data_IF_501236503621
#
_entry.id   IF_501236503621
#
_cell.length_a   1.000
_cell.length_b   1.000
_cell.length_c   1.000
_cell.angle_alpha   90.00
_cell.angle_beta   90.00
_cell.angle_gamma   90.00
#
_symmetry.space_group_name_H-M   'P 1'
#
loop_
_entity.id
_entity.type
_entity.pdbx_description
1 polymer ?
#
# COMPACT_ATOMS: atom_id res chain seq x y z
N UNK A 1 -63.15 -7.42 -83.73
CA UNK A 1 -63.38 -7.19 -84.48
C UNK A 1 -62.35 -6.29 -85.40
N UNK A 2 -62.04 -6.99 -86.59
CA UNK A 2 -61.62 -6.61 -87.57
C UNK A 2 -60.26 -5.84 -87.41
N UNK A 3 -59.57 -6.43 -88.04
CA UNK A 3 -58.69 -6.40 -89.66
C UNK A 3 -57.59 -5.39 -90.03
N UNK A 4 -57.07 -5.01 -90.50
CA UNK A 4 -56.63 -5.98 -91.45
C UNK A 4 -55.61 -5.04 -91.77
N UNK A 5 -54.59 -5.92 -92.70
CA UNK A 5 -53.54 -5.60 -93.88
C UNK A 5 -52.55 -4.76 -93.96
N UNK A 6 -51.15 -4.89 -94.23
CA UNK A 6 -50.67 -4.84 -95.31
C UNK A 6 -49.89 -3.90 -96.20
N UNK A 7 -48.44 -4.09 -96.21
CA UNK A 7 -47.84 -4.32 -96.91
C UNK A 7 -46.75 -3.75 -97.60
N UNK A 8 -45.70 -4.23 -97.79
CA UNK A 8 -44.63 -3.73 -98.13
C UNK A 8 -44.00 -2.88 -98.84
N UNK A 9 -42.58 -2.54 -98.65
CA UNK A 9 -41.76 -2.96 -99.77
C UNK A 9 -39.98 -2.17 -99.46
N UNK A 10 -39.06 -2.53 -99.24
CA UNK A 10 -38.44 -3.06 -100.31
C UNK A 10 -37.09 -1.96 -100.24
N UNK A 11 -36.04 -1.76 -100.12
CA UNK A 11 -34.81 -1.42 -100.69
C UNK A 11 -34.09 -0.77 -100.33
N UNK A 12 -33.05 -1.15 -99.71
CA UNK A 12 -31.53 -0.64 -100.28
C UNK A 12 -31.02 0.78 -100.26
N UNK A 13 -30.02 1.20 -99.36
CA UNK A 13 -29.03 1.27 -99.89
C UNK A 13 -27.71 1.48 -98.77
N UNK A 14 -26.89 0.84 -98.67
CA UNK A 14 -25.18 0.95 -98.47
C UNK A 14 -25.05 1.88 -98.47
N UNK A 15 -24.00 2.83 -97.07
CA UNK A 15 -22.69 3.05 -97.62
C UNK A 15 -22.75 3.87 -96.24
N UNK A 16 -21.58 3.83 -95.39
CA UNK A 16 -21.24 4.63 -94.61
C UNK A 16 -20.16 4.70 -93.68
N UNK A 17 -19.22 4.16 -93.99
CA UNK A 17 -18.23 4.06 -92.88
C UNK A 17 -17.38 5.16 -91.92
N UNK A 18 -17.37 4.55 -90.38
CA UNK A 18 -16.27 5.61 -89.90
C UNK A 18 -16.79 6.25 -88.87
N UNK A 19 -16.65 6.03 -87.73
CA UNK A 19 -16.67 6.69 -86.31
C UNK A 19 -16.53 5.96 -84.99
N UNK A 20 -15.25 5.39 -84.98
CA UNK A 20 -15.42 4.77 -83.53
C UNK A 20 -15.53 6.00 -82.88
N UNK A 21 -16.17 6.25 -82.02
CA UNK A 21 -16.36 7.15 -80.56
C UNK A 21 -15.62 6.28 -79.41
N UNK A 22 -14.73 6.17 -79.30
CA UNK A 22 -14.11 6.27 -78.39
C UNK A 22 -14.89 6.79 -77.39
N UNK A 23 -15.95 6.50 -76.74
CA UNK A 23 -16.23 7.06 -75.11
C UNK A 23 -15.43 6.34 -74.48
N UNK A 24 -14.37 7.63 -74.00
CA UNK A 24 -13.36 7.68 -72.69
C UNK A 24 -14.35 7.83 -72.04
N UNK A 25 -15.02 6.57 -70.95
CA UNK A 25 -15.62 7.09 -69.75
C UNK A 25 -14.78 8.25 -68.73
N UNK A 26 -14.58 9.21 -69.27
CA UNK A 26 -14.32 10.32 -68.36
C UNK A 26 -14.79 10.04 -66.82
N UNK A 27 -13.96 9.26 -66.15
CA UNK A 27 -13.66 8.88 -64.62
C UNK A 27 -13.45 10.30 -63.79
N UNK A 28 -14.19 11.08 -63.42
CA UNK A 28 -14.07 12.33 -62.71
C UNK A 28 -13.58 12.04 -61.74
N UNK A 29 -12.28 11.78 -61.52
CA UNK A 29 -11.63 11.67 -60.19
C UNK A 29 -11.85 13.10 -59.41
N UNK A 30 -12.30 12.76 -58.49
CA UNK A 30 -12.55 14.23 -57.73
C UNK A 30 -10.83 14.21 -56.64
N UNK A 31 -10.08 15.34 -57.67
CA UNK A 31 -8.87 15.54 -56.77
C UNK A 31 -9.03 16.50 -55.33
N UNK A 32 -8.28 16.06 -54.24
CA UNK A 32 -8.61 16.97 -53.32
C UNK A 32 -6.99 17.10 -53.19
N UNK A 33 -6.73 18.50 -52.58
CA UNK A 33 -5.50 18.73 -52.56
C UNK A 33 -4.98 17.82 -50.87
N UNK A 34 -4.28 17.52 -50.65
CA UNK A 34 -3.84 16.80 -49.40
C UNK A 34 -3.27 18.06 -48.56
N UNK A 35 -3.69 18.22 -47.71
CA UNK A 35 -3.21 19.34 -46.66
C UNK A 35 -2.99 18.91 -45.27
N UNK A 36 -1.65 19.07 -45.11
CA UNK A 36 -1.34 18.19 -43.31
C UNK A 36 -2.23 18.97 -41.82
N UNK A 37 -2.93 17.01 -41.99
CA UNK A 37 -3.67 17.29 -40.92
C UNK A 37 -2.93 16.92 -38.89
N UNK A 38 -2.94 17.83 -38.14
CA UNK A 38 -1.93 16.59 -37.10
C UNK A 38 -3.62 16.01 -36.46
N UNK A 39 -2.99 14.55 -36.62
CA UNK A 39 -3.81 13.37 -36.08
C UNK A 39 -3.40 13.48 -34.30
N UNK A 40 -4.37 14.30 -33.77
CA UNK A 40 -4.33 13.66 -31.88
C UNK A 40 -4.74 11.98 -31.62
N UNK A 41 -3.67 11.29 -31.08
CA UNK A 41 -4.31 10.22 -30.91
C UNK A 41 -4.07 10.28 -29.39
N UNK A 42 -5.31 10.31 -28.92
CA UNK A 42 -6.26 9.93 -27.67
C UNK A 42 -5.81 8.64 -27.16
N UNK A 43 -6.03 7.98 -26.28
CA UNK A 43 -5.46 6.80 -25.57
C UNK A 43 -6.58 7.03 -24.16
N UNK A 44 -7.38 5.92 -24.72
CA UNK A 44 -8.17 5.99 -23.30
C UNK A 44 -8.30 4.47 -22.42
N UNK A 45 -8.14 4.48 -20.87
CA UNK A 45 -8.04 3.78 -20.18
C UNK A 45 -8.79 3.84 -19.02
N UNK A 46 -9.31 2.32 -18.57
CA UNK A 46 -10.20 2.63 -17.49
C UNK A 46 -9.21 2.35 -15.98
N UNK A 47 -9.48 2.52 -15.08
CA UNK A 47 -8.85 2.74 -13.88
C UNK A 47 -9.42 2.71 -12.44
N UNK A 48 -9.00 2.51 -11.27
CA UNK A 48 -9.41 2.56 -10.01
C UNK A 48 -8.45 3.93 -9.11
N UNK A 49 -9.10 4.56 -8.68
CA UNK A 49 -8.32 5.98 -7.74
C UNK A 49 -8.26 4.94 -6.19
N UNK A 50 -6.99 5.12 -6.24
CA UNK A 50 -6.34 5.00 -4.38
C UNK A 50 -5.89 5.85 -3.75
N UNK A 51 -5.66 5.42 -2.92
CA UNK A 51 -4.59 6.09 -1.98
C UNK A 51 -3.06 5.99 -2.35
N UNK A 52 -2.12 7.26 -2.62
CA UNK A 52 -0.83 7.36 -2.54
C UNK A 52 -0.36 6.47 -1.20
N UNK A 53 -0.67 6.48 -0.10
CA UNK A 53 -0.22 5.43 0.77
C UNK A 53 -1.14 4.66 1.58
N UNK A 54 -1.22 3.52 1.96
CA UNK A 54 -2.04 3.04 2.78
C UNK A 54 -1.26 1.75 3.69
N UNK A 55 -1.29 2.19 4.88
CA UNK A 55 -0.74 1.38 5.88
C UNK A 55 -1.95 0.04 6.50
N UNK A 56 -1.48 -0.73 6.79
CA UNK A 56 -1.77 -2.00 7.36
C UNK A 56 -1.64 -2.25 8.80
N UNK A 57 -2.64 -1.96 9.70
CA UNK A 57 -2.19 -1.93 11.13
C UNK A 57 -2.73 -3.21 11.78
N UNK A 58 -1.75 -3.87 12.36
CA UNK A 58 -1.51 -5.25 12.96
C UNK A 58 -1.41 -5.00 14.11
N UNK A 59 -1.73 -5.62 15.33
CA UNK A 59 -1.24 -5.73 17.02
C UNK A 59 0.29 -6.77 16.52
N UNK A 60 1.03 -6.41 17.41
CA UNK A 60 1.88 -6.71 18.38
C UNK A 60 1.39 -7.93 19.06
N UNK A 61 0.67 -7.76 19.99
CA UNK A 61 0.18 -8.63 21.26
C UNK A 61 -1.28 -9.38 20.76
N UNK A 62 -0.76 -10.09 21.08
CA UNK A 62 -2.26 -11.06 21.24
C UNK A 62 -3.09 -11.06 22.17
N UNK A 63 -4.86 -11.29 21.97
CA UNK A 63 -5.50 -10.86 22.92
C UNK A 63 -6.99 -10.66 22.58
N UNK A 64 -7.60 -11.17 23.46
CA UNK A 64 -9.18 -9.93 22.79
C UNK A 64 -8.99 -8.62 22.62
N UNK A 65 -9.61 -8.08 22.17
CA UNK A 65 -10.27 -7.04 21.45
C UNK A 65 -11.29 -6.01 22.56
N UNK A 66 -10.75 -5.61 23.46
CA UNK A 66 -11.72 -4.30 24.60
C UNK A 66 -12.38 -2.98 24.04
N UNK A 67 -11.41 -2.82 23.09
CA UNK A 67 -12.27 -1.31 22.39
C UNK A 67 -11.29 -1.52 21.16
N UNK A 68 -12.16 -0.24 20.86
CA UNK A 68 -12.03 0.10 19.05
C UNK A 68 -12.41 1.44 19.08
N UNK A 69 -11.85 2.24 19.02
CA UNK A 69 -11.27 4.05 18.84
C UNK A 69 -11.71 4.98 17.65
N UNK A 70 -11.85 3.91 16.95
CA UNK A 70 -12.45 4.07 15.46
C UNK A 70 -13.03 3.46 14.34
N UNK A 71 -14.33 4.10 13.41
CA UNK A 71 -14.90 3.31 12.52
C UNK A 71 -14.00 3.77 11.01
N UNK A 72 -14.89 2.96 10.06
CA UNK A 72 -14.53 3.24 8.67
C UNK A 72 -15.23 4.37 8.45
N UNK A 73 -14.39 5.03 7.93
CA UNK A 73 -14.43 6.80 7.58
C UNK A 73 -13.64 7.93 8.29
N UNK A 74 -14.04 7.25 9.30
CA UNK A 74 -13.06 8.37 10.61
C UNK A 74 -11.44 8.73 10.19
N UNK A 75 -11.69 10.11 10.45
CA UNK A 75 -10.25 10.95 10.28
C UNK A 75 -9.26 10.86 11.71
N UNK A 76 -8.52 10.02 11.66
CA UNK A 76 -7.57 9.97 12.95
C UNK A 76 -6.24 10.51 12.48
N UNK A 77 -5.75 10.93 14.37
CA UNK A 77 -4.38 11.84 14.11
C UNK A 77 -3.14 10.32 14.59
N UNK A 78 -1.96 11.00 14.07
CA UNK A 78 -1.12 9.53 14.53
C UNK A 78 -0.61 9.97 15.63
N UNK A 79 -0.36 8.56 16.61
CA UNK A 79 -0.55 8.96 17.53
C UNK A 79 -1.52 8.20 18.59
N UNK A 80 -3.26 8.78 17.46
CA UNK A 80 -4.28 8.49 18.56
C UNK A 80 -4.57 6.73 19.08
N UNK A 81 -5.37 6.33 20.01
CA UNK A 81 -5.21 4.96 20.44
C UNK A 81 -6.38 4.29 19.25
N UNK A 82 -5.54 3.48 18.69
CA UNK A 82 -6.91 2.73 17.66
C UNK A 82 -7.86 1.52 18.42
N UNK A 83 -7.25 0.90 19.24
CA UNK A 83 -7.43 -0.23 19.44
C UNK A 83 -6.98 -0.93 21.16
N UNK A 84 -7.59 -1.71 21.85
CA UNK A 84 -6.72 -2.02 23.33
C UNK A 84 -7.36 -3.46 23.37
N UNK A 85 -6.30 -4.50 23.33
CA UNK A 85 -6.39 -5.30 23.53
C UNK A 85 -6.37 -5.89 25.22
N UNK A 86 -6.49 -6.96 25.56
CA UNK A 86 -6.72 -7.69 27.20
C UNK A 86 -5.39 -7.09 27.51
N UNK A 87 -4.89 -6.54 28.65
CA UNK A 87 -3.51 -5.82 28.88
C UNK A 87 -3.58 -6.88 30.62
N UNK A 88 -4.48 -7.83 30.79
CA UNK A 88 -4.36 -8.51 32.42
C UNK A 88 -2.96 -9.59 32.64
N UNK A 89 -2.71 -9.82 31.64
CA UNK A 89 -1.63 -10.76 31.37
C UNK A 89 -0.29 -9.91 31.34
N UNK A 90 -0.19 -8.74 30.56
CA UNK A 90 0.61 -8.30 30.39
C UNK A 90 1.46 -7.49 31.90
N UNK A 91 -0.03 -6.80 32.55
CA UNK A 91 0.13 -6.20 33.79
C UNK A 91 0.64 -7.32 34.53
N UNK A 92 0.47 -8.07 34.72
CA UNK A 92 0.94 -9.49 35.61
C UNK A 92 2.24 -9.79 35.40
N UNK A 93 2.89 -9.36 34.02
CA UNK A 93 4.16 -10.01 33.86
C UNK A 93 4.82 -8.29 34.27
N UNK A 94 4.75 -7.09 34.19
CA UNK A 94 5.25 -5.84 34.43
C UNK A 94 5.45 -6.09 35.91
N UNK A 95 4.26 -6.57 36.92
CA UNK A 95 4.79 -6.38 38.70
C UNK A 95 5.38 -7.15 38.80
N UNK A 96 5.21 -8.16 38.54
CA UNK A 96 6.53 -9.60 38.50
C UNK A 96 7.98 -9.37 37.96
N UNK A 97 8.53 -8.79 37.19
CA UNK A 97 9.39 -8.41 36.87
C UNK A 97 10.19 -7.01 37.56
N UNK A 98 9.01 -6.17 37.67
CA UNK A 98 9.61 -5.26 38.66
C UNK A 98 9.85 -5.52 40.00
N UNK A 99 9.17 -6.51 40.51
CA UNK A 99 9.57 -7.25 41.99
C UNK A 99 10.58 -7.98 42.10
N UNK A 100 11.11 -8.74 40.72
CA UNK A 100 12.39 -9.39 40.29
C UNK A 100 13.37 -8.28 40.44
N UNK A 101 12.97 -6.79 39.72
CA UNK A 101 14.08 -5.53 39.57
C UNK A 101 14.68 -5.20 41.40
N UNK A 102 13.58 -4.93 41.73
CA UNK A 102 13.49 -4.34 43.09
C UNK A 102 14.44 -5.27 43.95
N UNK A 103 14.12 -7.01 44.05
CA UNK A 103 14.96 -7.42 44.50
C UNK A 103 15.96 -7.93 44.25
N UNK A 104 16.77 -7.76 43.06
CA UNK A 104 18.33 -7.65 42.62
C UNK A 104 18.87 -6.48 42.74
N UNK A 105 18.25 -5.24 42.90
CA UNK A 105 18.94 -4.18 43.27
C UNK A 105 18.72 -3.88 44.80
N UNK A 106 17.90 -4.76 45.42
CA UNK A 106 18.62 -4.87 47.04
C UNK A 106 19.67 -5.74 47.65
N UNK A 107 20.01 -6.83 46.51
CA UNK A 107 21.27 -7.50 46.22
C UNK A 107 22.24 -6.95 46.01
N UNK A 108 22.17 -6.28 44.89
CA UNK A 108 23.73 -5.29 44.82
C UNK A 108 23.79 -4.59 45.49
N UNK A 109 23.03 -3.86 46.20
CA UNK A 109 23.28 -2.26 47.41
C UNK A 109 24.11 -3.89 48.91
N UNK A 110 23.30 -4.82 48.76
CA UNK A 110 24.39 -5.55 49.72
C UNK A 110 25.66 -5.60 49.36
N UNK A 111 25.49 -6.35 47.84
CA UNK A 111 27.17 -6.67 47.97
C UNK A 111 27.88 -5.65 47.29
N UNK A 112 27.77 -4.19 47.03
CA UNK A 112 28.34 -3.39 46.69
C UNK A 112 28.67 -2.90 48.37
N UNK A 113 28.09 -2.93 49.12
CA UNK A 113 28.37 -2.75 50.51
C UNK A 113 29.65 -3.52 51.40
N UNK A 114 29.32 -4.96 51.29
CA UNK A 114 30.59 -5.74 51.61
C UNK A 114 31.96 -5.65 50.84
N UNK A 115 31.79 -5.11 48.91
CA UNK A 115 32.74 -5.13 48.41
C UNK A 115 33.48 -3.37 48.86
N UNK A 116 32.91 -2.29 49.28
CA UNK A 116 33.60 -1.22 49.70
C UNK A 116 34.27 -1.69 51.32
N UNK A 117 33.24 -2.48 52.09
CA UNK A 117 33.98 -3.15 53.30
C UNK A 117 35.22 -4.27 52.98
N UNK A 118 34.81 -4.89 52.45
CA UNK A 118 36.06 -5.99 51.92
C UNK A 118 37.45 -5.06 51.37
N UNK A 119 37.41 -4.23 50.67
CA UNK A 119 38.24 -3.54 50.27
C UNK A 119 39.19 -2.41 51.12
N UNK A 120 38.29 -2.17 52.23
CA UNK A 120 38.61 -1.74 53.24
C UNK A 120 40.10 -2.40 54.56
N UNK A 121 39.51 -3.67 54.29
CA UNK A 121 39.97 -4.92 55.21
C UNK A 121 41.19 -5.42 54.47
N UNK A 122 40.90 -5.67 53.25
CA UNK A 122 42.21 -5.69 52.23
C UNK A 122 43.28 -4.79 52.55
N UNK A 123 42.95 -3.58 51.76
CA UNK A 123 43.98 -2.66 52.01
C UNK A 123 44.87 -2.32 53.55
N UNK A 124 44.24 -2.85 54.52
CA UNK A 124 44.75 -3.09 55.77
C UNK A 124 45.37 -4.61 56.23
N UNK A 125 45.40 -5.57 55.05
CA UNK A 125 45.85 -6.93 55.27
C UNK A 125 44.99 -7.53 56.24
N UNK A 126 44.10 -7.19 56.45
CA UNK A 126 43.09 -7.90 57.48
C UNK A 126 42.35 -9.27 56.77
N UNK A 127 42.23 -9.81 55.26
CA UNK A 127 41.62 -10.25 54.11
C UNK A 127 42.83 -10.82 53.83
N UNK A 128 42.37 -12.31 52.97
CA UNK A 128 43.04 -12.60 52.19
C UNK A 128 42.74 -12.09 50.68
N UNK A 129 43.98 -11.96 49.53
CA UNK A 129 43.51 -11.56 48.12
C UNK A 129 42.22 -12.94 48.09
N UNK A 130 42.32 -13.83 48.36
CA UNK A 130 41.26 -14.82 47.63
C UNK A 130 39.74 -14.74 48.11
N UNK A 131 39.55 -14.19 49.33
CA UNK A 131 38.75 -13.68 49.72
C UNK A 131 37.94 -12.29 49.24
N UNK A 132 38.74 -11.80 49.09
CA UNK A 132 38.79 -10.29 48.52
C UNK A 132 37.90 -10.38 46.87
N UNK A 133 38.96 -11.72 46.30
CA UNK A 133 38.16 -11.82 45.28
C UNK A 133 36.99 -12.17 44.99
N UNK A 134 36.48 -13.38 45.62
CA UNK A 134 35.50 -13.99 46.09
C UNK A 134 34.17 -12.61 46.36
N UNK A 135 34.50 -11.47 47.11
CA UNK A 135 34.09 -10.30 47.08
C UNK A 135 33.67 -9.73 45.89
N UNK A 136 34.44 -9.55 45.37
CA UNK A 136 34.26 -8.74 44.17
C UNK A 136 33.68 -9.30 43.18
N UNK A 137 34.01 -10.44 42.73
CA UNK A 137 32.69 -11.48 42.02
C UNK A 137 31.49 -10.93 41.98
N UNK A 138 31.04 -11.35 43.45
CA UNK A 138 29.56 -11.34 44.25
C UNK A 138 29.05 -10.21 43.69
N UNK A 139 29.78 -8.96 43.78
CA UNK A 139 29.33 -7.59 43.57
C UNK A 139 29.04 -7.57 41.86
N UNK A 140 29.88 -7.70 40.94
CA UNK A 140 30.13 -8.24 40.08
C UNK A 140 29.02 -9.05 39.36
N UNK A 141 28.39 -9.92 39.97
CA UNK A 141 27.35 -10.94 39.85
C UNK A 141 26.18 -10.80 39.96
N UNK A 142 26.37 -9.77 40.77
CA UNK A 142 24.89 -9.01 41.81
C UNK A 142 24.50 -7.56 40.75
N UNK A 143 25.45 -6.68 40.21
CA UNK A 143 25.48 -6.19 38.99
C UNK A 143 24.91 -6.49 37.65
N UNK A 144 25.54 -7.40 37.52
CA UNK A 144 25.17 -8.46 36.10
C UNK A 144 23.73 -8.62 36.37
N UNK A 145 23.36 -8.90 37.20
CA UNK A 145 21.67 -9.74 37.81
C UNK A 145 20.63 -7.87 37.07
N UNK A 146 21.09 -7.25 37.99
CA UNK A 146 20.37 -5.42 38.55
C UNK A 146 19.96 -5.97 36.82
N UNK A 147 21.15 -5.55 35.73
CA UNK A 147 20.74 -5.22 34.71
C UNK A 147 20.32 -6.08 33.46
N UNK A 148 20.24 -7.52 34.08
CA UNK A 148 19.19 -8.63 33.38
C UNK A 148 17.67 -8.51 33.71
N UNK A 149 17.88 -8.36 34.88
CA UNK A 149 16.13 -8.11 35.12
C UNK A 149 15.42 -6.70 35.01
N UNK A 150 16.25 -5.49 34.93
CA UNK A 150 15.85 -4.36 34.10
C UNK A 150 15.87 -4.57 32.71
N UNK A 151 16.49 -5.06 32.26
CA UNK A 151 15.92 -5.56 30.29
C UNK A 151 14.83 -6.61 30.74
N UNK A 152 14.71 -7.01 31.22
CA UNK A 152 13.48 -7.84 31.17
C UNK A 152 12.26 -7.28 31.61
N UNK A 153 12.13 -5.91 32.73
CA UNK A 153 11.14 -5.51 32.93
C UNK A 153 11.07 -4.57 31.77
N UNK A 154 12.46 -3.69 31.02
CA UNK A 154 11.81 -2.96 30.25
C UNK A 154 11.15 -3.83 28.82
N UNK A 155 11.68 -5.11 28.79
CA UNK A 155 10.27 -5.88 27.48
C UNK A 155 9.08 -6.02 28.24
N UNK A 156 8.87 -6.63 29.33
CA UNK A 156 7.45 -6.54 29.85
C UNK A 156 7.00 -5.09 29.80
N UNK A 157 7.54 -4.06 29.83
CA UNK A 157 6.68 -2.40 29.45
C UNK A 157 6.61 -1.80 28.21
N UNK A 158 7.36 -2.43 27.33
CA UNK A 158 7.18 -2.88 25.88
C UNK A 158 5.86 -3.99 25.45
N UNK A 159 6.07 -4.98 26.38
CA UNK A 159 4.89 -6.03 25.97
C UNK A 159 3.76 -5.52 26.15
N UNK A 160 3.52 -4.93 26.95
CA UNK A 160 1.79 -3.95 27.52
C UNK A 160 1.72 -2.69 27.06
N UNK A 161 3.06 -1.84 26.47
CA UNK A 161 2.61 -0.78 25.96
C UNK A 161 2.17 -1.12 24.00
N UNK A 162 2.43 -2.30 23.91
CA UNK A 162 2.19 -2.98 22.20
C UNK A 162 0.99 -3.39 22.12
N UNK A 163 -0.01 -3.51 23.66
CA UNK A 163 -1.57 -3.81 23.95
C UNK A 163 -2.33 -2.70 23.25
N UNK A 164 -1.76 -1.25 23.62
CA UNK A 164 -2.58 -0.33 23.14
C UNK A 164 -2.23 0.31 21.80
N UNK A 165 -2.95 -0.68 20.49
CA UNK A 165 -2.79 -0.30 19.34
C UNK A 165 -2.50 1.42 19.21
N UNK A 166 -1.95 2.34 17.99
CA UNK A 166 -1.69 3.38 18.24
C UNK A 166 -1.59 3.58 16.68
N UNK A 167 -2.09 4.65 15.77
CA UNK A 167 -1.98 5.08 14.58
C UNK A 167 -0.42 5.38 14.44
N UNK A 168 0.38 4.56 13.49
CA UNK A 168 1.47 5.08 12.93
C UNK A 168 1.03 6.16 11.93
N UNK A 169 0.34 6.89 11.63
CA UNK A 169 0.36 7.97 10.60
C UNK A 169 -1.06 8.86 10.76
N UNK A 170 -0.96 9.90 10.38
CA UNK A 170 -2.46 10.71 10.36
C UNK A 170 -3.00 10.07 9.29
N UNK A 171 -4.24 9.50 8.98
CA UNK A 171 -5.35 9.71 7.63
C UNK A 171 -6.63 9.28 8.31
N UNK A 172 -7.44 8.36 6.95
CA UNK A 172 -8.43 7.84 7.26
C UNK A 172 -8.71 6.21 7.09
N UNK A 173 -9.79 5.79 8.03
CA UNK A 173 -9.87 4.24 8.08
C UNK A 173 -10.65 3.83 7.23
N UNK A 174 -10.08 3.16 6.04
CA UNK A 174 -10.55 2.35 5.56
C UNK A 174 -11.23 1.35 4.93
N UNK A 175 -10.55 0.82 5.94
CA UNK A 175 -11.06 -0.83 6.51
C UNK A 175 -11.32 -1.32 7.83
N UNK A 176 -11.59 -2.17 8.01
CA UNK A 176 -11.90 -2.54 9.80
C UNK A 176 -12.57 -3.88 9.74
N UNK A 177 -11.58 -4.99 9.52
CA UNK A 177 -12.32 -6.24 9.74
C UNK A 177 -12.09 -7.42 10.76
N UNK A 178 -12.07 -6.55 12.20
CA UNK A 178 -11.69 -7.15 13.50
C UNK A 178 -13.31 -6.34 14.52
N UNK A 179 -13.66 -7.01 14.89
CA UNK A 179 -14.72 -6.42 16.01
C UNK A 179 -14.64 -6.59 17.26
N UNK A 180 -14.83 -5.78 18.54
CA UNK A 180 -14.99 -5.80 19.83
C UNK A 180 -15.51 -7.07 20.20
N UNK A 181 -14.33 -7.91 21.03
CA UNK A 181 -14.48 -9.07 21.86
C UNK A 181 -13.76 -10.00 21.09
N UNK A 182 -13.49 -9.83 19.64
CA UNK A 182 -12.37 -11.03 19.04
C UNK A 182 -11.30 -11.00 19.43
N UNK A 183 -10.74 -12.25 19.41
CA UNK A 183 -9.85 -12.70 20.01
C UNK A 183 -8.40 -12.65 18.50
N UNK A 184 -7.04 -12.35 18.55
CA UNK A 184 -6.42 -11.71 17.57
C UNK A 184 -5.24 -12.29 17.76
N UNK A 185 -4.40 -12.73 17.04
CA UNK A 185 -2.71 -13.12 17.28
C UNK A 185 -1.99 -11.96 16.30
N UNK A 186 -0.87 -12.02 17.35
CA UNK A 186 0.93 -11.27 16.78
C UNK A 186 1.54 -12.24 15.71
N UNK A 187 2.07 -11.04 15.25
CA UNK A 187 2.81 -11.74 14.27
C UNK A 187 4.06 -12.50 14.60
N UNK A 188 4.66 -12.05 15.91
CA UNK A 188 5.49 -12.68 16.99
C UNK A 188 5.27 -13.90 17.07
N UNK A 189 4.21 -14.25 17.22
CA UNK A 189 3.71 -15.30 18.63
C UNK A 189 3.44 -16.83 17.72
N UNK A 190 2.92 -16.83 16.50
CA UNK A 190 3.20 -18.15 15.88
C UNK A 190 3.22 -18.05 14.24
N UNK A 191 3.45 -18.77 13.49
CA UNK A 191 3.55 -19.61 12.28
C UNK A 191 1.88 -18.56 11.59
N UNK A 192 2.17 -17.49 11.12
CA UNK A 192 1.26 -16.34 10.44
C UNK A 192 1.44 -15.26 10.38
N UNK A 193 0.78 -14.33 9.90
CA UNK A 193 0.82 -13.23 9.04
C UNK A 193 0.53 -12.05 9.41
N UNK A 194 -0.27 -12.19 11.09
CA UNK A 194 -0.99 -11.73 12.24
C UNK A 194 -2.04 -11.22 11.41
N UNK A 195 -3.37 -11.04 12.38
CA UNK A 195 -4.57 -10.43 12.70
C UNK A 195 -4.20 -8.82 11.77
N UNK A 196 -5.05 -8.32 11.07
CA UNK A 196 -4.71 -7.39 10.54
C UNK A 196 -6.00 -6.22 11.10
N UNK A 197 -5.67 -5.71 11.86
CA UNK A 197 -6.68 -4.70 12.99
C UNK A 197 -7.57 -3.83 11.70
N UNK A 198 -6.58 -2.44 11.15
CA UNK A 198 -7.68 -1.69 10.36
C UNK A 198 -6.48 -1.21 9.23
N UNK A 199 -7.15 -0.95 8.32
CA UNK A 199 -6.47 -0.28 6.74
C UNK A 199 -6.70 1.46 7.18
N UNK A 200 -5.31 1.90 7.03
CA UNK A 200 -5.54 3.39 7.25
C UNK A 200 -4.80 4.19 5.98
N UNK A 201 -5.22 4.70 5.03
CA UNK A 201 -4.76 5.65 4.26
C UNK A 201 -4.52 7.08 4.28
N UNK A 202 -3.61 7.72 3.44
CA UNK A 202 -3.78 9.28 2.95
C UNK A 202 -4.43 9.80 2.86
N UNK A 203 -5.75 9.81 2.38
CA UNK A 203 -6.62 10.56 1.16
C UNK A 203 -6.42 11.72 0.56
N UNK A 204 -5.46 12.43 1.19
CA UNK A 204 -5.38 14.06 0.88
C UNK A 204 -4.68 14.16 -0.50
N UNK A 205 -4.14 12.73 -0.57
CA UNK A 205 -3.27 12.53 -1.99
C UNK A 205 -3.70 11.29 -2.79
N UNK A 206 -4.27 11.80 -4.01
CA UNK A 206 -5.06 10.34 -4.77
C UNK A 206 -4.24 9.52 -5.83
N UNK A 207 -4.16 8.54 -6.30
CA UNK A 207 -3.41 7.98 -7.64
C UNK A 207 -4.54 7.53 -8.20
N UNK A 208 -4.91 7.32 -9.22
CA UNK A 208 -5.28 6.95 -10.26
C UNK A 208 -4.58 5.51 -11.07
N UNK A 209 -4.91 4.62 -10.77
CA UNK A 209 -4.12 3.13 -11.29
C UNK A 209 -4.81 2.69 -12.53
N UNK A 210 -4.55 3.14 -13.60
CA UNK A 210 -4.92 2.56 -14.89
C UNK A 210 -4.71 1.61 -15.46
N UNK A 211 -5.82 0.76 -16.52
CA UNK A 211 -5.07 -0.27 -16.67
C UNK A 211 -5.16 -0.04 -18.39
N UNK A 212 -3.58 0.19 -18.86
CA UNK A 212 -3.26 0.33 -20.58
C UNK A 212 -3.15 -0.70 -21.30
N UNK A 213 -3.98 -1.04 -22.27
CA UNK A 213 -3.69 -2.36 -23.32
C UNK A 213 -2.14 -2.21 -23.81
N UNK A 214 -1.53 -2.99 -24.19
CA UNK A 214 -0.16 -3.25 -24.29
C UNK A 214 -0.07 -2.71 -25.42
N UNK A 215 -1.31 -2.69 -26.74
CA UNK A 215 -0.56 -2.19 -28.16
C UNK A 215 -0.78 -0.77 -27.85
N UNK A 216 -1.07 0.25 -26.64
CA UNK A 216 -0.95 1.38 -26.77
C UNK A 216 -0.14 1.94 -25.34
N UNK A 217 0.20 1.11 -24.72
CA UNK A 217 1.59 1.69 -23.74
C UNK A 217 2.54 1.89 -23.87
N UNK A 218 2.98 1.35 -25.56
CA UNK A 218 4.49 2.36 -26.50
C UNK A 218 4.23 3.69 -26.26
N UNK A 219 3.13 4.39 -26.43
CA UNK A 219 2.62 5.41 -26.99
C UNK A 219 2.50 6.31 -25.41
N UNK A 220 2.28 5.93 -24.43
CA UNK A 220 2.37 6.41 -23.20
C UNK A 220 3.63 6.90 -22.66
N UNK A 221 4.42 7.94 -22.25
CA UNK A 221 5.01 8.61 -21.56
C UNK A 221 4.94 9.33 -20.26
N UNK A 222 6.58 9.34 -19.56
CA UNK A 222 6.00 9.79 -17.81
C UNK A 222 6.03 11.38 -18.43
N UNK A 223 5.26 11.80 -17.53
CA UNK A 223 5.05 13.73 -17.62
C UNK A 223 4.13 13.78 -18.32
N UNK A 224 3.86 13.17 -18.95
CA UNK A 224 2.70 13.45 -20.01
C UNK A 224 1.69 13.26 -19.05
N UNK A 225 0.43 14.68 -20.00
CA UNK A 225 -1.16 15.21 -18.92
C UNK A 225 -2.06 13.98 -19.61
N UNK A 226 -2.83 14.19 -18.79
CA UNK A 226 -3.62 12.94 -18.98
C UNK A 226 -4.84 13.49 -18.27
N UNK A 227 -6.35 13.26 -18.89
CA UNK A 227 -7.66 13.95 -18.48
C UNK A 227 -8.48 12.85 -17.83
N UNK A 228 -9.13 13.04 -16.57
CA UNK A 228 -9.55 12.13 -15.78
C UNK A 228 -11.15 12.24 -15.28
N UNK A 229 -11.56 11.20 -16.00
CA UNK A 229 -13.14 11.58 -15.68
C UNK A 229 -13.47 10.36 -14.52
N UNK A 230 -14.12 10.77 -12.98
CA UNK A 230 -14.76 9.92 -12.29
C UNK A 230 -16.14 9.91 -12.67
N UNK A 231 -16.77 8.61 -12.76
CA UNK A 231 -17.89 8.13 -12.50
C UNK A 231 -19.31 9.26 -11.05
N UNK A 232 -18.26 9.12 -10.12
CA UNK A 232 -19.30 10.31 -9.90
C UNK A 232 -19.10 11.34 -9.38
N UNK A 233 -18.29 12.11 -10.45
CA UNK A 233 -17.92 13.84 -10.60
C UNK A 233 -18.03 13.62 -12.03
N UNK A 234 -19.07 13.82 -12.70
CA UNK A 234 -19.69 13.53 -14.01
C UNK A 234 -18.80 14.76 -14.48
N UNK A 235 -19.39 16.05 -13.96
CA UNK A 235 -18.96 17.63 -14.39
C UNK A 235 -17.69 17.93 -14.95
N UNK A 236 -16.66 17.43 -13.71
CA UNK A 236 -15.65 17.17 -13.41
C UNK A 236 -14.51 16.95 -13.86
N UNK A 237 -13.35 17.04 -14.88
CA UNK A 237 -12.33 16.41 -15.11
C UNK A 237 -10.96 17.38 -14.63
N UNK A 238 -10.50 16.23 -14.00
CA UNK A 238 -9.44 16.41 -13.22
C UNK A 238 -8.36 15.97 -14.15
N UNK A 239 -7.22 17.01 -14.24
CA UNK A 239 -6.02 16.88 -14.70
C UNK A 239 -5.02 15.97 -13.66
N UNK A 240 -3.93 15.44 -14.41
CA UNK A 240 -3.50 14.47 -13.53
C UNK A 240 -1.92 14.25 -14.80
N UNK A 241 -0.75 13.84 -14.29
CA UNK A 241 0.03 13.19 -14.84
C UNK A 241 0.96 12.20 -14.56
N UNK A 242 1.38 11.67 -15.73
CA UNK A 242 1.51 10.00 -15.47
C UNK A 242 2.78 10.35 -14.38
N UNK A 243 3.12 9.25 -13.63
CA UNK A 243 4.14 9.72 -12.76
C UNK A 243 5.05 8.04 -13.11
N UNK A 244 4.57 7.46 -13.20
CA UNK A 244 5.10 5.78 -13.09
C UNK A 244 4.25 4.95 -13.84
N UNK A 245 5.21 3.94 -14.44
CA UNK A 245 4.88 3.27 -16.06
C UNK A 245 5.44 1.81 -15.19
N UNK A 246 4.50 0.84 -14.82
CA UNK A 246 4.60 -0.27 -14.29
C UNK A 246 4.73 -1.40 -15.20
N UNK A 247 6.20 -2.02 -15.76
CA UNK A 247 6.10 -3.31 -16.71
C UNK A 247 5.31 -4.45 -16.09
N UNK A 248 4.57 -4.51 -15.46
CA UNK A 248 4.13 -5.54 -15.25
C UNK A 248 2.53 -5.73 -15.76
N UNK A 249 2.59 -6.98 -16.56
CA UNK A 249 1.63 -7.44 -17.31
C UNK A 249 0.56 -8.67 -16.54
N UNK A 250 -0.75 -7.59 -16.68
CA UNK A 250 -1.86 -8.61 -15.74
C UNK A 250 -2.74 -9.73 -16.85
N UNK A 251 -2.76 -10.53 -16.55
CA UNK A 251 -3.52 -11.23 -17.75
C UNK A 251 -4.99 -11.64 -16.85
N UNK A 252 -5.90 -10.95 -17.51
CA UNK A 252 -7.69 -10.51 -17.03
C UNK A 252 -8.24 -11.17 -18.22
N UNK A 253 -8.80 -12.24 -18.73
CA UNK A 253 -9.67 -12.15 -19.16
C UNK A 253 -9.15 -12.57 -21.01
N UNK A 254 -7.85 -12.47 -20.78
CA UNK A 254 -6.71 -12.69 -21.89
C UNK A 254 -6.44 -11.61 -22.49
N UNK A 255 -6.63 -10.80 -22.01
CA UNK A 255 -5.71 -9.07 -22.52
C UNK A 255 -4.69 -9.18 -21.48
N UNK A 256 -3.95 -8.81 -22.03
CA UNK A 256 -2.46 -7.91 -21.10
C UNK A 256 -2.45 -6.86 -20.85
N UNK A 257 -2.86 -6.38 -19.84
CA UNK A 257 -3.05 -4.72 -19.37
C UNK A 257 -1.61 -4.37 -18.61
N UNK A 258 -1.37 -3.33 -18.96
CA UNK A 258 -0.02 -2.74 -18.29
C UNK A 258 -0.17 -1.42 -17.52
N UNK A 259 0.68 -1.46 -16.44
CA UNK A 259 0.05 -0.50 -15.22
C UNK A 259 0.15 1.31 -15.58
N UNK A 260 -0.17 2.46 -15.73
CA UNK A 260 0.05 3.57 -15.48
C UNK A 260 -0.26 4.09 -14.45
N UNK A 261 0.07 4.76 -13.46
CA UNK A 261 0.02 5.62 -12.55
C UNK A 261 -0.06 7.54 -12.67
N UNK A 262 -1.00 8.11 -12.59
CA UNK A 262 -2.11 9.29 -12.86
C UNK A 262 -1.25 10.09 -11.54
N UNK A 263 -0.74 11.13 -11.37
CA UNK A 263 -1.37 11.88 -10.09
C UNK A 263 -1.82 13.14 -10.47
N UNK A 264 -2.97 13.45 -9.97
CA UNK A 264 -3.75 14.69 -10.24
C UNK A 264 -2.76 15.97 -9.23
N UNK A 265 -2.67 16.90 -10.03
CA UNK A 265 -2.05 18.39 -9.68
C UNK A 265 -3.07 19.01 -8.90
N UNK A 266 -2.88 19.53 -8.09
CA UNK A 266 -3.71 20.40 -7.31
C UNK A 266 -3.91 21.55 -7.69
#
# INVERSE_FOLDING_TARGET
MKNLLLSISSLVFLYGCGGGSDTSETQFYKTQKTTPQTLDVSIEASGAIEAISSVEIKSKASGEVLFLGAEVGDSVNKGSTLAQIDQRTANNIVDQTLSDLEAAKVRLVNAESQYERGKELHKKSSISDKYFDDIKENYAQAKSTVVRTEVSFENAKISLDDTLVKSPISGTIISRPVEVGQVISSPTSAFGEGSILMTMADLSKVRVRALVDEIDVGKVRLGQSVSIKVAAYRDKEFIGTVTKIEPKAYIQQNVCLLYTSPSPRD
#
